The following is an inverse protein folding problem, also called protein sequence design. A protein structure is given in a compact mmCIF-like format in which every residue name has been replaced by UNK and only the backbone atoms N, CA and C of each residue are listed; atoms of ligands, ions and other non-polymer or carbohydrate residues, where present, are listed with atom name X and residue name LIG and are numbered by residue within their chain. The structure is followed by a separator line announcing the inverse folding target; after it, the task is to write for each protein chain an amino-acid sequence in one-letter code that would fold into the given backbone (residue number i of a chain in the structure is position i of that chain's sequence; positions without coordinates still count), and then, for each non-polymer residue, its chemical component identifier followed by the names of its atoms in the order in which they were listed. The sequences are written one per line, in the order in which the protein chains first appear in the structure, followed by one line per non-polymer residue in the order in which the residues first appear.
data_IF_584692008821
#
_entry.id   IF_584692008821
#
_cell.length_a   1.000
_cell.length_b   1.000
_cell.length_c   1.000
_cell.angle_alpha   90.00
_cell.angle_beta   90.00
_cell.angle_gamma   90.00
#
_symmetry.space_group_name_H-M   'P 1'
#
loop_
_entity.id
_entity.type
_entity.pdbx_description
1 polymer ?
#
# COMPACT_ATOMS: atom_id res chain seq x y z
N UNK A 1 -19.34 19.87 -9.89
CA UNK A 1 -18.37 20.59 -10.05
C UNK A 1 -16.93 19.95 -9.82
N UNK A 2 -16.82 19.03 -10.86
CA UNK A 2 -15.18 18.12 -10.79
C UNK A 2 -14.93 17.80 -12.54
N UNK A 3 -13.90 19.15 -12.67
CA UNK A 3 -13.36 19.27 -13.73
C UNK A 3 -11.66 19.61 -13.28
N UNK A 4 -10.79 18.95 -12.92
CA UNK A 4 -9.18 18.51 -13.28
C UNK A 4 -9.00 17.22 -13.38
N UNK A 5 -9.21 16.61 -14.23
CA UNK A 5 -8.37 15.20 -14.44
C UNK A 5 -7.75 15.36 -15.83
N UNK A 6 -6.65 15.66 -16.41
CA UNK A 6 -5.96 15.79 -17.18
C UNK A 6 -4.60 16.47 -16.90
N UNK A 7 -3.84 15.96 -17.30
CA UNK A 7 -2.38 16.42 -16.97
C UNK A 7 -2.11 15.93 -15.64
N UNK A 8 -1.39 14.79 -15.42
CA UNK A 8 -0.18 14.64 -14.59
C UNK A 8 0.38 13.82 -15.63
N UNK A 9 1.39 13.65 -15.54
CA UNK A 9 2.58 12.39 -16.64
C UNK A 9 3.24 11.51 -15.24
N UNK A 10 3.51 10.33 -15.26
CA UNK A 10 5.10 9.88 -15.47
C UNK A 10 5.53 10.21 -14.58
N UNK A 11 5.73 8.94 -13.66
CA UNK A 11 7.08 8.75 -12.67
C UNK A 11 7.05 9.17 -11.38
N UNK A 12 6.19 9.25 -10.41
CA UNK A 12 5.74 9.85 -8.78
C UNK A 12 7.53 8.95 -8.04
N UNK A 13 8.07 10.39 -8.07
CA UNK A 13 9.29 10.48 -7.45
C UNK A 13 8.58 10.40 -5.63
N UNK A 14 10.05 9.78 -4.62
CA UNK A 14 9.57 10.17 -3.34
C UNK A 14 9.74 11.60 -2.33
N UNK A 15 9.84 12.85 -3.55
CA UNK A 15 9.72 14.12 -3.19
C UNK A 15 8.25 14.66 -3.07
N UNK A 16 7.35 13.86 -3.71
CA UNK A 16 5.86 14.24 -4.13
C UNK A 16 4.85 14.26 -2.60
N UNK A 17 5.63 13.67 -1.32
CA UNK A 17 4.84 13.55 -0.68
C UNK A 17 4.31 14.63 0.43
N UNK A 18 5.03 16.02 -0.43
CA UNK A 18 4.85 16.99 0.44
C UNK A 18 3.89 18.49 -0.12
N UNK A 19 3.49 17.89 -0.96
CA UNK A 19 2.60 19.29 -1.88
C UNK A 19 1.01 18.88 -1.34
N UNK A 20 0.69 18.06 -0.72
CA UNK A 20 -0.60 17.58 -0.46
C UNK A 20 -1.21 17.86 1.17
N UNK A 21 -0.35 18.28 1.91
CA UNK A 21 -0.51 19.13 3.34
C UNK A 21 -1.95 19.80 3.35
N UNK A 22 -2.61 20.43 3.21
CA UNK A 22 -3.50 20.84 2.63
C UNK A 22 -4.84 20.75 2.52
N UNK A 23 -4.89 19.70 0.90
CA UNK A 23 -5.82 18.97 0.84
C UNK A 23 -5.83 17.27 1.60
N UNK A 24 -4.92 16.74 1.91
CA UNK A 24 -4.77 16.15 3.28
C UNK A 24 -6.14 15.81 3.94
N UNK A 25 -7.07 14.77 3.66
CA UNK A 25 -7.57 14.39 5.31
C UNK A 25 -7.40 13.74 6.61
N UNK A 26 -7.91 13.98 7.59
CA UNK A 26 -7.59 13.78 8.65
C UNK A 26 -7.03 12.40 8.76
N UNK A 27 -5.91 11.89 9.67
CA UNK A 27 -5.12 10.69 9.77
C UNK A 27 -6.10 10.01 10.46
N UNK A 28 -6.29 8.33 10.20
CA UNK A 28 -7.03 7.33 10.75
C UNK A 28 -6.61 7.35 12.06
N UNK A 29 -5.70 7.70 13.00
CA UNK A 29 -5.19 7.38 14.49
C UNK A 29 -3.97 6.01 14.51
N UNK A 30 -4.06 5.53 13.51
CA UNK A 30 -3.29 4.46 13.47
C UNK A 30 -2.23 5.03 13.43
N UNK A 31 -0.75 4.07 13.65
CA UNK A 31 1.01 4.80 13.37
C UNK A 31 1.22 3.94 12.24
N UNK A 32 1.89 4.07 11.04
CA UNK A 32 3.03 3.78 10.35
C UNK A 32 3.42 2.49 10.82
N UNK A 33 3.99 1.81 10.01
CA UNK A 33 5.11 0.44 10.58
C UNK A 33 6.69 0.64 9.91
N UNK A 34 7.32 0.50 10.08
CA UNK A 34 8.58 -0.20 9.80
C UNK A 34 9.26 -1.11 10.48
N UNK A 35 9.93 -1.95 9.18
CA UNK A 35 10.78 -2.98 10.03
C UNK A 35 11.79 -3.24 9.17
N UNK A 36 13.29 -3.39 9.75
CA UNK A 36 14.31 -3.67 8.46
C UNK A 36 14.61 -5.50 8.97
N UNK A 37 14.79 -5.99 7.76
CA UNK A 37 15.46 -7.24 7.76
C UNK A 37 16.66 -7.56 6.67
N UNK A 38 17.19 -8.63 6.93
CA UNK A 38 17.93 -8.69 5.88
C UNK A 38 17.25 -10.18 4.92
N UNK A 39 17.19 -9.68 3.35
CA UNK A 39 16.65 -10.36 2.49
C UNK A 39 17.41 -11.71 1.69
N UNK A 40 16.65 -12.96 2.75
CA UNK A 40 17.36 -14.03 2.32
C UNK A 40 17.79 -13.88 0.44
N UNK A 41 17.23 -13.34 -0.27
CA UNK A 41 17.17 -13.63 -2.13
C UNK A 41 18.11 -13.01 -2.55
N UNK A 42 18.94 -11.25 -2.09
CA UNK A 42 19.99 -10.36 -2.25
C UNK A 42 20.98 -10.55 -0.90
N UNK A 43 20.59 -11.25 0.24
CA UNK A 43 21.68 -10.69 1.15
C UNK A 43 22.03 -9.66 1.43
N UNK A 44 20.98 -8.40 0.91
CA UNK A 44 20.71 -6.89 1.50
C UNK A 44 20.00 -6.61 2.73
N UNK A 45 20.03 -5.19 3.78
CA UNK A 45 19.15 -5.07 4.20
C UNK A 45 18.02 -4.57 3.19
N UNK A 46 16.65 -4.93 3.47
CA UNK A 46 15.79 -4.14 3.46
C UNK A 46 14.91 -3.70 4.56
N UNK A 47 14.16 -3.02 4.12
CA UNK A 47 13.00 -2.11 5.07
C UNK A 47 11.75 -1.95 4.29
N UNK A 48 10.69 -2.53 5.22
CA UNK A 48 9.56 -2.48 4.52
C UNK A 48 9.10 -1.22 5.33
N UNK A 49 7.94 -0.40 4.90
CA UNK A 49 7.52 0.34 5.65
C UNK A 49 5.36 -0.10 5.16
N UNK A 50 4.99 0.09 6.09
CA UNK A 50 3.59 0.55 5.79
C UNK A 50 3.00 2.14 5.74
N UNK A 51 2.44 2.86 4.98
CA UNK A 51 2.19 4.21 5.01
C UNK A 51 0.74 4.44 5.22
N UNK A 52 0.30 5.19 5.83
CA UNK A 52 -1.58 5.62 5.31
C UNK A 52 -1.53 6.87 3.98
N UNK A 53 -2.17 6.52 3.36
CA UNK A 53 -2.83 7.28 1.96
C UNK A 53 -3.78 8.38 2.67
N UNK A 54 -3.56 9.71 2.01
CA UNK A 54 -3.76 10.76 3.07
C UNK A 54 -4.67 11.61 2.06
N UNK A 55 -4.41 11.46 0.35
CA UNK A 55 -5.10 12.08 -0.42
C UNK A 55 -5.62 11.35 -1.53
N UNK A 56 -6.29 12.16 -2.30
CA UNK A 56 -7.47 11.03 -3.32
C UNK A 56 -5.64 11.18 -4.71
N UNK A 57 -4.96 11.90 -4.83
CA UNK A 57 -3.87 11.80 -5.29
C UNK A 57 -3.38 10.62 -5.12
N UNK A 58 -2.85 10.75 -4.01
CA UNK A 58 -2.63 9.25 -3.29
C UNK A 58 -2.89 7.89 -4.05
N UNK A 59 -4.00 8.02 -3.35
CA UNK A 59 -5.22 6.80 -3.97
C UNK A 59 -4.77 6.33 -5.28
N UNK A 60 -5.18 7.51 -6.02
CA UNK A 60 -4.94 6.88 -7.54
C UNK A 60 -3.50 6.70 -7.79
N UNK A 61 -2.07 7.33 -7.59
CA UNK A 61 -1.03 6.83 -7.77
C UNK A 61 -0.87 5.59 -6.92
N UNK A 62 -1.31 5.07 -5.63
CA UNK A 62 -1.59 3.80 -5.61
C UNK A 62 -2.33 2.54 -6.61
N UNK A 63 -3.09 3.17 -6.83
CA UNK A 63 -4.37 2.13 -7.69
C UNK A 63 -3.69 2.43 -9.47
N UNK A 64 -2.52 3.48 -9.43
CA UNK A 64 -1.83 3.01 -11.33
C UNK A 64 -0.76 2.39 -10.88
N UNK A 65 0.40 2.24 -9.84
CA UNK A 65 1.38 1.31 -9.78
C UNK A 65 0.91 -0.07 -9.07
N UNK A 66 -0.41 -0.14 -8.33
CA UNK A 66 -1.01 -1.58 -8.33
C UNK A 66 -1.75 -2.39 -9.26
N UNK A 67 -2.13 -1.29 -10.29
CA UNK A 67 -3.02 -2.00 -11.35
C UNK A 67 -4.41 -2.24 -10.89
N UNK A 68 -4.90 -1.83 -9.73
CA UNK A 68 -6.38 -1.69 -9.04
C UNK A 68 -6.85 -0.61 -9.03
N UNK A 69 -8.15 -0.97 -8.44
CA UNK A 69 -9.05 0.63 -8.26
C UNK A 69 -9.13 0.75 -6.64
N UNK A 70 -8.32 1.69 -6.13
CA UNK A 70 -7.85 2.13 -4.55
C UNK A 70 -8.84 3.15 -4.93
N UNK A 71 -9.13 4.26 -5.92
CA UNK A 71 -9.89 5.43 -6.07
C UNK A 71 -11.11 5.20 -5.46
N UNK A 72 -12.11 4.22 -5.34
CA UNK A 72 -12.95 4.04 -4.74
C UNK A 72 -13.38 4.22 -2.83
N UNK A 73 -12.30 4.31 -2.18
CA UNK A 73 -12.18 4.31 -1.02
C UNK A 73 -12.03 5.71 -0.89
N UNK A 74 -11.99 6.49 -1.58
CA UNK A 74 -11.55 7.95 -1.33
C UNK A 74 -12.82 8.87 -0.49
N UNK A 75 -14.03 8.79 -0.28
CA UNK A 75 -15.29 9.40 -0.01
C UNK A 75 -14.84 8.50 1.78
N UNK A 76 -14.70 7.49 1.37
CA UNK A 76 -15.20 7.09 3.35
C UNK A 76 -13.68 7.14 4.31
N UNK A 77 -12.57 7.59 2.90
CA UNK A 77 -11.57 8.15 4.10
C UNK A 77 -11.06 9.84 4.26
N UNK A 78 -12.17 10.42 3.47
CA UNK A 78 -12.46 11.83 3.55
C UNK A 78 -13.29 11.94 4.99
N UNK A 79 -14.19 11.05 4.84
CA UNK A 79 -15.32 10.87 6.50
C UNK A 79 -15.09 10.09 7.49
N UNK A 80 -13.80 9.73 7.27
CA UNK A 80 -12.93 9.09 8.03
C UNK A 80 -13.32 7.94 8.68
N UNK A 81 -14.62 6.97 8.34
CA UNK A 81 -14.40 5.62 8.52
C UNK A 81 -13.91 4.33 7.70
N UNK A 82 -12.90 4.74 6.69
CA UNK A 82 -11.80 3.79 6.07
C UNK A 82 -10.73 4.34 6.15
N UNK A 83 -9.58 3.85 6.39
CA UNK A 83 -8.06 4.25 5.86
C UNK A 83 -7.67 3.23 5.03
N UNK A 84 -6.79 3.74 4.14
CA UNK A 84 -5.86 3.09 2.86
C UNK A 84 -4.49 3.27 3.33
N UNK A 85 -3.78 2.10 3.33
CA UNK A 85 -2.49 2.09 3.68
C UNK A 85 -1.47 1.59 2.43
N UNK A 86 -0.65 2.03 2.23
CA UNK A 86 0.51 1.75 1.64
C UNK A 86 1.63 0.76 2.01
N UNK A 87 1.82 -1.02 1.81
CA UNK A 87 2.65 -1.13 2.57
C UNK A 87 4.20 -1.63 1.54
N UNK A 88 5.27 -0.85 1.53
CA UNK A 88 6.39 -0.73 0.78
C UNK A 88 7.82 -1.65 1.27
N UNK A 89 8.50 -1.95 0.29
CA UNK A 89 9.68 -2.79 0.49
C UNK A 89 10.81 -1.55 -0.56
N UNK A 90 11.67 -1.68 0.20
CA UNK A 90 12.82 -0.65 0.11
C UNK A 90 14.38 -1.03 0.37
N UNK A 91 15.26 -1.21 -1.21
CA UNK A 91 16.32 -2.06 -0.97
C UNK A 91 17.48 -0.19 -0.71
N UNK A 92 18.60 -0.52 -0.12
CA UNK A 92 19.37 0.48 0.21
C UNK A 92 19.80 1.23 -1.24
N UNK A 93 19.62 2.50 -0.87
CA UNK A 93 19.86 3.15 -2.73
C UNK A 93 18.87 3.00 -3.63
N UNK A 94 17.38 2.54 -3.59
CA UNK A 94 16.39 2.09 -4.42
C UNK A 94 15.47 2.74 -4.41
N UNK A 95 14.40 3.11 -5.07
CA UNK A 95 12.64 3.58 -4.90
C UNK A 95 12.56 2.59 -4.19
N UNK A 96 11.61 2.99 -3.11
CA UNK A 96 10.67 1.89 -2.97
C UNK A 96 9.67 1.42 -3.55
N UNK A 97 9.67 -0.11 -3.54
CA UNK A 97 9.02 -1.08 -4.77
C UNK A 97 7.31 -1.01 -3.42
N UNK A 98 5.87 -0.21 -4.26
CA UNK A 98 4.99 -1.03 -3.28
C UNK A 98 4.00 -2.51 -3.66
N UNK A 99 4.26 -2.97 -2.40
CA UNK A 99 4.24 -4.47 -2.51
C UNK A 99 2.34 -4.61 -1.92
N UNK A 100 1.83 -4.12 -1.35
CA UNK A 100 0.45 -4.40 -0.55
C UNK A 100 -0.39 -3.67 -0.37
N UNK A 101 -1.63 -3.13 -1.18
CA UNK A 101 -2.47 -2.05 -0.48
C UNK A 101 -3.66 -2.86 0.76
N UNK A 102 -3.90 -2.09 1.33
CA UNK A 102 -4.46 -2.84 2.81
C UNK A 102 -5.79 -1.73 2.82
N UNK A 103 -6.86 -2.16 3.11
CA UNK A 103 -8.18 -1.27 3.82
C UNK A 103 -8.32 -1.70 5.00
N UNK A 104 -8.10 -0.65 5.83
CA UNK A 104 -9.23 -0.70 7.56
C UNK A 104 -10.42 -0.17 7.47
N UNK A 105 -11.08 -1.12 8.20
CA UNK A 105 -12.40 -0.13 8.99
C UNK A 105 -11.93 0.38 10.57
N UNK A 106 -11.65 2.00 10.57
CA UNK A 106 -11.66 2.45 11.25
C UNK A 106 -11.99 2.41 12.60
N UNK A 107 -13.59 2.25 12.91
CA UNK A 107 -14.17 1.52 13.69
C UNK A 107 -13.92 0.62 14.38
N UNK A 108 -13.92 -0.44 13.51
CA UNK A 108 -13.95 -1.77 13.95
C UNK A 108 -12.32 -2.40 14.18
N UNK A 109 -11.56 -1.26 13.86
CA UNK A 109 -9.95 -1.81 13.90
C UNK A 109 -9.78 -3.19 13.02
N UNK A 110 -10.77 -3.11 12.19
CA UNK A 110 -10.55 -4.69 11.03
C UNK A 110 -9.76 -3.92 9.88
N UNK A 111 -8.93 -5.05 9.46
CA UNK A 111 -8.21 -5.07 8.18
C UNK A 111 -9.46 -5.92 7.05
N UNK A 112 -9.79 -5.47 6.40
CA UNK A 112 -10.94 -5.60 5.43
C UNK A 112 -10.83 -6.21 4.34
N UNK A 113 -9.99 -5.91 3.39
CA UNK A 113 -9.13 -6.17 2.38
C UNK A 113 -7.42 -5.78 2.13
N UNK A 114 -6.96 -6.65 1.46
CA UNK A 114 -5.67 -6.59 1.27
C UNK A 114 -5.28 -7.24 -0.04
N UNK A 115 -4.53 -6.55 -1.17
CA UNK A 115 -4.43 -6.54 -2.42
C UNK A 115 -2.98 -6.28 -3.01
N UNK A 116 -2.31 -7.11 -3.56
CA UNK A 116 -0.89 -7.01 -4.58
C UNK A 116 -1.88 -6.07 -5.55
N UNK A 117 -0.12 -6.06 -6.59
CA UNK A 117 -0.52 -5.56 -7.90
C UNK A 117 -1.94 -6.54 -8.39
N UNK A 118 -2.62 -5.89 -9.42
CA UNK A 118 -3.30 -6.66 -9.90
C UNK A 118 -4.63 -7.08 -9.43
N UNK A 119 -4.99 -6.89 -7.98
CA UNK A 119 -6.04 -7.66 -6.97
C UNK A 119 -5.44 -9.10 -6.84
N UNK A 120 -4.17 -9.44 -6.38
CA UNK A 120 -3.50 -10.84 -6.61
C UNK A 120 -3.38 -10.29 -4.76
N UNK A 121 -4.33 -11.65 -4.22
CA UNK A 121 -4.25 -11.92 -3.16
C UNK A 121 -2.83 -12.49 -2.69
N UNK A 122 -1.70 -12.49 -1.68
CA UNK A 122 -1.00 -12.86 -1.28
C UNK A 122 -0.61 -14.61 -1.32
N UNK A 123 -1.69 -15.40 -1.26
CA UNK A 123 -1.82 -16.59 -1.33
C UNK A 123 -2.24 -17.11 -2.78
N UNK A 124 -2.41 -16.12 -3.64
CA UNK A 124 -2.85 -16.52 -5.04
C UNK A 124 -1.71 -17.76 -5.56
N UNK A 125 -2.37 -18.71 -6.23
CA UNK A 125 -1.51 -19.45 -7.08
C UNK A 125 -1.09 -18.79 -8.60
N UNK A 126 0.52 -19.06 -8.79
CA UNK A 126 1.09 -19.17 -9.86
C UNK A 126 0.05 -18.89 -11.12
N UNK A 127 -0.98 -19.77 -11.70
CA UNK A 127 -1.87 -19.62 -12.49
C UNK A 127 -3.01 -18.46 -12.46
N UNK A 128 -3.33 -18.39 -11.51
CA UNK A 128 -4.15 -17.06 -11.51
C UNK A 128 -3.31 -15.70 -11.38
N UNK A 129 -2.08 -15.16 -10.76
CA UNK A 129 -1.02 -14.24 -11.50
C UNK A 129 -1.01 -14.37 -13.38
N UNK A 130 -2.18 -13.86 -14.04
CA UNK A 130 -2.00 -13.26 -15.47
C UNK A 130 -0.86 -13.26 -15.68
N UNK A 131 -0.31 -14.64 -17.09
CA UNK A 131 1.10 -14.94 -17.27
C UNK A 131 2.05 -13.47 -17.95
N UNK A 132 1.48 -12.06 -17.55
CA UNK A 132 2.02 -10.98 -17.95
C UNK A 132 2.96 -10.52 -16.77
N UNK A 133 2.76 -11.00 -15.63
CA UNK A 133 3.12 -10.05 -14.70
C UNK A 133 3.85 -11.24 -13.70
N UNK A 134 4.40 -12.19 -14.16
CA UNK A 134 5.30 -12.90 -13.30
C UNK A 134 6.75 -12.51 -13.06
N UNK A 135 7.09 -11.19 -12.11
CA UNK A 135 7.92 -10.88 -11.56
C UNK A 135 8.42 -11.89 -10.49
N UNK A 136 9.33 -12.82 -10.56
CA UNK A 136 9.88 -13.74 -9.53
C UNK A 136 9.63 -13.16 -8.31
N UNK A 137 11.01 -12.30 -8.11
CA UNK A 137 11.04 -10.88 -6.87
C UNK A 137 9.89 -10.70 -6.56
N UNK A 138 8.80 -9.47 -6.81
CA UNK A 138 7.71 -8.83 -6.80
C UNK A 138 7.01 -10.06 -5.84
N UNK A 139 6.42 -11.57 -6.61
CA UNK A 139 5.74 -12.60 -6.16
C UNK A 139 6.49 -13.35 -5.02
N UNK A 140 7.86 -13.18 -4.46
CA UNK A 140 8.05 -13.58 -3.19
C UNK A 140 7.77 -12.50 -2.15
N UNK A 141 8.33 -11.19 -2.54
CA UNK A 141 7.90 -10.28 -1.62
C UNK A 141 6.12 -10.20 -1.04
N UNK A 142 5.53 -10.42 -2.47
CA UNK A 142 4.30 -10.45 -1.97
C UNK A 142 3.94 -11.90 -1.15
N UNK A 143 4.37 -12.35 -1.14
CA UNK A 143 4.17 -13.92 -0.26
C UNK A 143 4.70 -13.76 1.23
N UNK A 144 5.90 -12.65 1.43
CA UNK A 144 6.23 -12.67 2.69
C UNK A 144 5.40 -11.10 3.41
N UNK A 145 4.49 -10.85 2.65
CA UNK A 145 3.89 -8.86 3.29
C UNK A 145 2.59 -9.57 4.43
N UNK A 146 1.85 -11.10 4.06
CA UNK A 146 1.51 -11.36 5.61
C UNK A 146 2.21 -11.42 6.99
N UNK A 147 3.36 -11.51 6.52
CA UNK A 147 3.75 -11.84 8.27
C UNK A 147 4.44 -9.97 8.36
N UNK A 148 4.34 -8.95 7.42
CA UNK A 148 4.80 -8.13 8.23
C UNK A 148 3.09 -6.99 8.45
N UNK A 149 2.14 -7.56 7.52
CA UNK A 149 0.94 -7.46 8.27
C UNK A 149 0.65 -7.73 9.53
N UNK A 150 1.09 -8.65 9.83
CA UNK A 150 0.52 -8.73 10.86
C UNK A 150 1.03 -8.51 12.15
N UNK A 151 2.63 -8.60 12.29
CA UNK A 151 3.58 -7.43 12.91
C UNK A 151 2.88 -6.05 13.54
N UNK A 152 2.76 -5.68 12.26
CA UNK A 152 1.69 -4.26 12.14
C UNK A 152 0.41 -4.39 13.03
N UNK A 153 -0.54 -5.57 12.93
CA UNK A 153 -1.48 -5.55 13.40
C UNK A 153 -1.67 -5.77 14.51
N UNK A 154 -0.81 -6.46 15.22
CA UNK A 154 -0.38 -7.18 16.69
C UNK A 154 0.12 -6.03 17.34
N UNK A 155 0.83 -4.23 16.99
CA UNK A 155 1.57 -3.01 16.93
C UNK A 155 -0.09 -2.67 17.42
N UNK A 156 -0.73 -2.30 16.33
CA UNK A 156 -1.78 -1.68 16.42
C UNK A 156 -3.52 -1.84 16.89
N UNK A 157 -3.12 -3.12 17.77
CA UNK A 157 -4.44 -3.82 18.30
C UNK A 157 -5.49 -4.02 17.03
N UNK A 158 -4.96 -4.37 15.49
CA UNK A 158 -5.96 -4.55 14.51
C UNK A 158 -6.32 -6.11 14.86
N UNK A 159 -7.70 -6.06 14.05
CA UNK A 159 -7.97 -7.75 13.75
C UNK A 159 -8.42 -7.97 12.10
N UNK A 160 -8.31 -8.64 11.95
CA UNK A 160 -8.69 -9.44 10.20
C UNK A 160 -10.10 -9.98 10.23
N UNK A 161 -10.98 -9.38 9.12
CA UNK A 161 -12.45 -10.30 9.21
C UNK A 161 -12.30 -11.25 8.31
#
# INVERSE_FOLDING_TARGET
MLRLVDEWHGDLNADDYALGEEDAWEASGFRGFEWEEEDVFSGERVRWSIRELRTSLDLLAEGRVMHHCAASYARRCSEGERSVWSMQLTYPAKLPQRILTIALDNHKKTVVDYRGKYNMHPHDNKRTAKKHWQDRPYLYYLRQSPRILRLWMEREDLRHD
#
